data_IF_286078122410
#
_entry.id   IF_286078122410
#
_cell.length_a   1.000
_cell.length_b   1.000
_cell.length_c   1.000
_cell.angle_alpha   90.00
_cell.angle_beta   90.00
_cell.angle_gamma   90.00
#
_symmetry.space_group_name_H-M   'P 1'
#
loop_
_entity.id
_entity.type
_entity.pdbx_description
1 polymer ?
#
# COMPACT_ATOMS: atom_id res chain seq x y z
N UNK A 1 9.77 59.32 -21.36
CA UNK A 1 9.52 60.41 -22.05
C UNK A 1 8.44 60.11 -22.71
N UNK A 2 6.92 60.58 -22.41
CA UNK A 2 6.55 61.26 -21.49
C UNK A 2 4.87 60.72 -21.11
N UNK A 3 4.24 60.32 -20.51
CA UNK A 3 3.37 61.02 -19.54
C UNK A 3 2.42 61.86 -20.19
N UNK A 4 1.03 61.57 -19.96
CA UNK A 4 0.34 62.57 -19.03
C UNK A 4 -0.86 62.05 -18.67
N UNK A 5 -0.77 61.56 -17.33
CA UNK A 5 -2.08 61.92 -16.35
C UNK A 5 -3.26 61.86 -16.04
N UNK A 6 -3.36 61.21 -15.16
CA UNK A 6 -4.25 61.39 -13.80
C UNK A 6 -5.60 62.24 -13.94
N UNK A 7 -6.48 61.03 -13.31
CA UNK A 7 -7.43 61.99 -12.35
C UNK A 7 -8.08 61.11 -11.29
N UNK A 8 -8.36 61.40 -9.85
CA UNK A 8 -8.61 60.68 -8.63
C UNK A 8 -9.68 61.10 -8.56
N UNK A 9 -10.62 60.15 -7.76
CA UNK A 9 -12.02 59.85 -7.33
C UNK A 9 -12.26 58.66 -6.21
N UNK A 10 -11.85 58.97 -4.44
CA UNK A 10 -11.59 58.34 -3.75
C UNK A 10 -13.09 58.07 -3.47
N UNK A 11 -13.89 57.12 -3.19
CA UNK A 11 -14.97 56.94 -2.02
C UNK A 11 -15.77 55.70 -1.45
N UNK A 12 -14.88 54.98 -0.85
CA UNK A 12 -15.14 54.17 0.46
C UNK A 12 -17.14 53.45 0.42
N UNK A 13 -16.56 52.26 0.62
CA UNK A 13 -17.26 51.11 1.38
C UNK A 13 -18.55 50.66 1.31
N UNK A 14 -18.17 49.03 1.72
CA UNK A 14 -19.95 47.98 1.87
C UNK A 14 -20.60 47.75 0.80
N UNK A 15 -20.24 46.45 0.80
CA UNK A 15 -21.78 45.80 0.24
C UNK A 15 -21.23 44.00 0.74
N UNK A 16 -21.27 43.32 1.21
CA UNK A 16 -21.38 41.93 1.65
C UNK A 16 -22.38 41.02 1.51
N UNK A 17 -22.71 40.37 0.20
CA UNK A 17 -23.89 39.67 -0.10
C UNK A 17 -24.14 38.42 0.77
N UNK A 18 -25.03 38.80 1.43
CA UNK A 18 -25.92 37.71 2.21
C UNK A 18 -26.70 36.77 1.88
N UNK A 19 -26.34 35.42 1.50
CA UNK A 19 -26.54 34.04 0.72
C UNK A 19 -27.44 33.60 1.96
N UNK A 20 -28.90 33.23 1.82
CA UNK A 20 -29.54 33.11 3.29
C UNK A 20 -29.72 31.32 3.48
N UNK A 21 -29.54 30.81 4.56
CA UNK A 21 -29.81 29.75 4.69
C UNK A 21 -31.03 29.01 4.72
N UNK A 22 -31.83 27.80 4.44
CA UNK A 22 -32.76 27.35 3.94
C UNK A 22 -32.96 26.75 5.81
N UNK A 23 -34.41 27.43 6.44
CA UNK A 23 -34.65 26.99 7.75
C UNK A 23 -35.85 25.87 7.29
N UNK A 24 -35.95 24.54 8.08
CA UNK A 24 -36.48 23.59 7.47
C UNK A 24 -35.92 22.05 8.30
N UNK A 25 -36.19 22.84 9.58
CA UNK A 25 -36.41 21.82 10.88
C UNK A 25 -37.37 21.04 11.00
N UNK A 26 -37.53 19.44 9.90
CA UNK A 26 -38.30 18.67 10.61
C UNK A 26 -38.22 18.24 12.06
N UNK A 27 -39.53 17.74 13.00
CA UNK A 27 -39.14 17.34 14.21
C UNK A 27 -38.68 16.05 14.42
N UNK A 28 -37.80 15.87 14.92
CA UNK A 28 -37.26 14.39 16.03
C UNK A 28 -37.78 13.89 16.29
N UNK A 29 -37.87 12.52 16.26
CA UNK A 29 -38.73 11.51 16.99
C UNK A 29 -38.01 11.67 18.71
N UNK A 30 -38.69 11.50 19.79
CA UNK A 30 -38.18 11.15 21.01
C UNK A 30 -37.76 9.73 21.16
N UNK A 31 -35.98 9.80 21.63
CA UNK A 31 -35.81 8.58 21.60
C UNK A 31 -34.30 8.85 21.89
N UNK A 32 -33.71 8.88 22.97
CA UNK A 32 -32.67 9.06 23.39
C UNK A 32 -31.41 7.89 22.82
N UNK A 33 -30.66 7.78 21.95
CA UNK A 33 -29.42 7.31 21.30
C UNK A 33 -28.49 7.91 21.97
N UNK A 34 -27.84 8.02 22.98
CA UNK A 34 -26.41 8.35 23.19
C UNK A 34 -25.46 8.45 22.37
N UNK A 35 -24.80 9.22 21.93
CA UNK A 35 -24.17 8.65 21.02
C UNK A 35 -22.57 7.55 21.44
N UNK A 36 -22.44 6.47 20.97
CA UNK A 36 -21.82 5.55 21.53
C UNK A 36 -20.19 6.04 21.75
N UNK A 37 -19.95 6.09 22.91
CA UNK A 37 -18.30 6.72 22.92
C UNK A 37 -17.39 5.95 22.06
N UNK A 38 -16.32 6.81 21.49
CA UNK A 38 -15.30 5.69 20.35
C UNK A 38 -14.80 5.26 21.78
N UNK A 39 -15.19 3.83 21.34
CA UNK A 39 -14.50 2.82 21.75
C UNK A 39 -12.95 2.42 21.10
N UNK A 40 -11.89 2.49 21.61
CA UNK A 40 -10.53 2.17 21.08
C UNK A 40 -10.61 0.49 20.69
N UNK A 41 -10.67 0.52 18.90
CA UNK A 41 -10.86 -0.86 18.53
C UNK A 41 -12.11 -0.96 17.54
N UNK A 42 -12.89 -0.10 17.28
CA UNK A 42 -13.77 -0.32 16.61
C UNK A 42 -13.63 0.19 15.06
N UNK A 43 -14.39 -0.44 14.35
CA UNK A 43 -14.29 -0.54 12.75
C UNK A 43 -14.47 1.62 12.61
N UNK A 44 -15.12 2.01 13.47
CA UNK A 44 -14.88 3.78 13.64
C UNK A 44 -13.71 4.19 13.84
N UNK A 45 -12.74 3.53 14.52
CA UNK A 45 -11.62 4.15 14.70
C UNK A 45 -10.62 3.96 13.53
N UNK A 46 -10.70 2.64 13.38
CA UNK A 46 -10.03 2.24 11.77
C UNK A 46 -10.46 3.14 10.91
N UNK A 47 -10.98 3.24 10.27
CA UNK A 47 -11.80 4.53 9.42
C UNK A 47 -11.28 5.64 10.07
N UNK A 48 -11.27 6.52 11.08
CA UNK A 48 -10.46 7.62 11.20
C UNK A 48 -9.04 7.62 10.77
N UNK A 49 -8.45 6.76 11.82
CA UNK A 49 -7.27 6.70 11.67
C UNK A 49 -6.46 6.27 9.93
N UNK A 50 -7.17 5.75 9.13
CA UNK A 50 -7.18 5.19 7.42
C UNK A 50 -6.55 6.84 7.00
N UNK A 51 -8.18 8.23 7.14
CA UNK A 51 -8.29 9.69 7.03
C UNK A 51 -6.65 10.13 7.66
N UNK A 52 -7.01 9.84 9.35
CA UNK A 52 -5.38 11.13 9.49
C UNK A 52 -4.32 10.67 8.96
N UNK A 53 -3.79 8.99 8.77
CA UNK A 53 -2.91 8.80 7.84
C UNK A 53 -2.75 9.91 6.81
N UNK A 54 -3.72 9.85 5.80
CA UNK A 54 -3.77 10.45 4.23
C UNK A 54 -3.77 12.14 4.71
N UNK A 55 -4.68 12.97 6.12
CA UNK A 55 -4.72 14.14 5.99
C UNK A 55 -2.88 14.24 6.51
N UNK A 56 -2.50 13.46 6.84
CA UNK A 56 -0.60 13.64 7.43
C UNK A 56 0.07 13.88 6.73
N UNK A 57 -0.03 12.71 5.75
CA UNK A 57 0.78 12.68 4.42
C UNK A 57 0.23 13.67 3.13
N UNK A 58 -0.72 14.55 3.60
CA UNK A 58 -0.63 15.72 3.04
C UNK A 58 0.10 17.11 3.50
N UNK A 59 -0.32 16.53 4.83
CA UNK A 59 0.96 18.11 5.29
C UNK A 59 2.32 17.81 6.30
N UNK A 60 3.02 16.47 5.90
CA UNK A 60 4.45 16.28 5.83
C UNK A 60 4.82 17.37 4.38
N UNK A 61 5.31 18.17 4.62
CA UNK A 61 6.97 18.86 3.51
C UNK A 61 6.98 17.74 2.70
N UNK A 62 7.23 18.08 1.46
CA UNK A 62 7.26 17.10 0.00
C UNK A 62 8.88 16.31 0.21
N UNK A 63 8.44 14.99 0.44
CA UNK A 63 9.84 14.52 0.48
C UNK A 63 11.06 14.68 0.27
N UNK A 64 11.44 15.28 -0.98
CA UNK A 64 12.57 16.37 -1.21
C UNK A 64 13.05 17.27 -0.54
N UNK A 65 12.04 18.66 0.33
CA UNK A 65 12.40 19.37 1.37
C UNK A 65 12.90 18.81 2.44
N UNK A 66 12.23 17.53 2.78
CA UNK A 66 12.61 16.43 4.43
C UNK A 66 13.91 15.88 4.22
N UNK A 67 14.13 15.34 3.06
CA UNK A 67 14.84 14.70 2.76
C UNK A 67 16.34 15.89 2.85
N UNK A 68 16.17 16.63 2.55
CA UNK A 68 17.61 18.09 2.03
C UNK A 68 17.36 18.34 3.74
N UNK A 69 16.67 18.76 4.11
CA UNK A 69 16.73 19.23 5.68
C UNK A 69 17.30 18.11 6.42
N UNK A 70 17.36 16.72 6.41
CA UNK A 70 17.66 16.03 7.51
C UNK A 70 19.36 15.72 7.10
N UNK A 71 19.28 15.79 5.32
CA UNK A 71 20.94 15.59 4.85
C UNK A 71 21.57 17.03 5.59
N UNK A 72 21.65 18.22 4.94
CA UNK A 72 22.05 19.39 5.58
C UNK A 72 22.15 19.58 7.28
N UNK A 73 21.31 18.96 8.08
CA UNK A 73 21.76 18.85 9.31
C UNK A 73 22.91 17.43 9.91
N UNK A 74 22.77 17.13 8.69
CA UNK A 74 23.65 15.16 9.09
C UNK A 74 23.22 13.99 9.98
N UNK A 75 21.84 14.33 10.09
CA UNK A 75 20.80 13.31 10.97
C UNK A 75 20.71 12.56 10.45
N UNK A 76 19.74 11.52 10.66
CA UNK A 76 18.99 10.06 10.23
C UNK A 76 17.40 10.83 10.73
N UNK A 77 16.95 10.69 9.33
CA UNK A 77 15.50 10.69 9.50
C UNK A 77 14.93 9.95 10.44
N UNK A 78 13.83 10.12 11.66
CA UNK A 78 13.58 9.65 12.49
C UNK A 78 11.60 9.90 12.31
N UNK A 79 10.79 8.90 11.69
CA UNK A 79 9.64 9.44 11.36
C UNK A 79 8.93 9.35 13.04
N UNK A 80 8.08 10.88 13.29
CA UNK A 80 7.34 10.82 14.25
C UNK A 80 5.74 10.25 14.45
N UNK A 81 5.34 9.77 12.94
CA UNK A 81 4.01 8.96 12.92
C UNK A 81 4.00 7.97 12.76
N UNK A 82 5.07 7.29 12.58
CA UNK A 82 5.03 5.55 12.16
C UNK A 82 6.45 5.33 13.71
N UNK A 83 6.42 5.27 14.51
CA UNK A 83 8.04 5.76 15.32
C UNK A 83 8.44 3.92 15.11
N UNK A 84 9.44 3.95 15.55
CA UNK A 84 10.46 2.98 15.77
C UNK A 84 9.82 1.97 16.97
N UNK A 85 8.95 1.45 16.92
CA UNK A 85 8.21 0.49 18.53
C UNK A 85 7.24 -0.07 18.18
N UNK A 86 6.55 -0.92 19.88
CA UNK A 86 5.80 -1.39 19.17
C UNK A 86 4.45 -0.95 19.24
N UNK A 87 4.32 0.53 19.01
CA UNK A 87 2.95 0.97 18.70
C UNK A 87 2.46 0.64 16.86
N UNK A 88 4.14 0.85 16.44
CA UNK A 88 3.82 0.35 14.66
C UNK A 88 3.95 -0.83 14.08
N UNK A 89 3.95 -1.73 15.52
CA UNK A 89 4.15 -2.81 15.33
C UNK A 89 2.63 -3.68 15.33
N UNK A 90 2.06 -3.33 16.38
CA UNK A 90 0.81 -3.82 17.46
C UNK A 90 0.22 -3.09 17.97
N UNK A 91 -1.30 -3.32 17.67
CA UNK A 91 -2.67 -2.62 18.53
C UNK A 91 -2.87 -3.40 19.43
N UNK A 92 -3.00 -4.84 19.06
CA UNK A 92 -3.93 -5.94 19.97
C UNK A 92 -2.78 -6.89 20.92
N UNK A 93 -1.99 -7.39 20.51
CA UNK A 93 -1.32 -8.44 21.05
C UNK A 93 0.13 -8.45 20.86
N UNK A 94 0.76 -7.95 21.48
CA UNK A 94 3.07 -8.49 21.87
C UNK A 94 3.05 -9.36 21.84
N UNK A 95 3.86 -9.76 20.64
CA UNK A 95 4.67 -10.81 20.84
C UNK A 95 5.76 -11.07 22.12
N UNK A 96 5.48 -12.31 22.80
CA UNK A 96 6.82 -12.55 23.26
C UNK A 96 8.13 -12.19 22.97
N UNK A 97 8.23 -12.13 22.15
CA UNK A 97 10.07 -12.50 21.19
C UNK A 97 9.89 -10.42 21.19
N UNK A 98 10.92 -9.87 21.71
CA UNK A 98 11.23 -8.51 21.62
C UNK A 98 11.90 -8.36 20.25
N UNK A 99 11.10 -7.61 19.13
CA UNK A 99 11.84 -6.93 17.95
C UNK A 99 12.90 -5.89 18.42
N UNK A 100 13.78 -5.73 17.38
CA UNK A 100 15.25 -4.60 17.83
C UNK A 100 14.75 -3.57 15.90
N UNK A 101 14.39 -2.63 16.33
CA UNK A 101 14.45 -2.00 14.99
C UNK A 101 15.94 -1.19 14.76
N UNK A 102 16.38 -1.45 12.99
CA UNK A 102 17.67 -1.84 12.72
C UNK A 102 17.19 -1.05 11.53
N UNK A 103 18.68 0.36 10.58
CA UNK A 103 18.33 0.47 9.45
C UNK A 103 19.07 -0.64 8.74
N UNK A 104 18.58 -0.30 6.99
CA UNK A 104 19.86 -1.19 6.50
C UNK A 104 21.32 -1.13 6.41
N UNK A 105 22.03 -0.19 6.65
CA UNK A 105 23.09 0.13 7.10
C UNK A 105 23.79 -0.78 8.22
N UNK A 106 22.79 -0.77 9.25
CA UNK A 106 23.22 -1.36 10.81
C UNK A 106 23.04 -3.19 10.38
N UNK A 107 22.61 -3.48 9.37
CA UNK A 107 22.04 -4.74 8.85
C UNK A 107 23.22 -5.45 8.15
N UNK A 108 23.50 -4.95 7.03
CA UNK A 108 24.37 -5.29 6.11
C UNK A 108 25.49 -3.99 5.70
N UNK A 109 26.95 -4.51 5.24
CA UNK A 109 27.45 -3.86 4.74
C UNK A 109 27.17 -2.95 3.45
N UNK A 110 26.92 -2.81 2.69
CA UNK A 110 26.13 -2.47 1.27
C UNK A 110 25.25 -2.57 1.01
N UNK A 111 24.05 -1.81 1.98
CA UNK A 111 22.67 -2.26 1.62
C UNK A 111 22.36 -1.40 0.34
N UNK A 112 21.41 -1.40 -0.48
CA UNK A 112 20.80 -0.97 -2.00
C UNK A 112 19.05 -1.17 -1.93
N UNK A 113 18.82 -0.01 -2.67
CA UNK A 113 17.42 -0.43 -2.52
C UNK A 113 16.71 -0.82 -3.47
N UNK A 114 17.49 -0.91 -4.87
CA UNK A 114 16.97 -2.17 -5.74
C UNK A 114 18.69 -2.66 -6.03
N UNK A 115 18.42 -3.92 -6.62
CA UNK A 115 19.58 -4.54 -7.25
C UNK A 115 19.18 -5.42 -8.30
N UNK A 116 19.43 -5.18 -9.73
CA UNK A 116 19.19 -5.84 -10.32
C UNK A 116 17.69 -5.84 -11.02
N UNK A 117 17.37 -4.73 -10.65
CA UNK A 117 15.81 -4.17 -11.18
C UNK A 117 14.72 -4.64 -9.96
N UNK A 118 13.67 -4.20 -9.31
CA UNK A 118 12.37 -4.63 -8.97
C UNK A 118 11.98 -5.42 -9.26
N UNK A 119 11.91 -6.57 -8.82
CA UNK A 119 11.09 -7.93 -9.69
C UNK A 119 10.53 -8.87 -8.68
N UNK A 120 10.14 -9.51 -9.06
CA UNK A 120 9.14 -10.92 -8.44
C UNK A 120 10.07 -11.85 -7.20
N UNK A 121 11.40 -11.45 -7.75
CA UNK A 121 11.90 -12.56 -6.67
C UNK A 121 12.61 -11.87 -5.77
N UNK A 122 12.71 -10.71 -5.67
CA UNK A 122 12.73 -9.77 -4.39
C UNK A 122 11.67 -9.76 -3.35
N UNK A 123 10.51 -10.79 -3.54
CA UNK A 123 9.48 -10.69 -2.46
C UNK A 123 9.46 -12.08 -2.36
N UNK A 124 10.13 -11.96 -0.70
CA UNK A 124 9.84 -13.31 0.17
C UNK A 124 9.03 -13.44 1.41
N UNK A 125 7.74 -13.69 1.68
CA UNK A 125 6.95 -13.68 2.75
C UNK A 125 8.06 -13.68 4.41
N UNK A 126 7.47 -12.73 5.08
CA UNK A 126 8.11 -13.20 6.65
C UNK A 126 6.84 -13.53 7.20
N UNK A 127 7.07 -13.70 8.48
CA UNK A 127 6.30 -13.93 9.97
C UNK A 127 5.19 -13.47 9.94
N UNK A 128 3.97 -12.78 8.83
CA UNK A 128 3.32 -11.66 9.00
C UNK A 128 1.95 -12.26 7.49
N UNK A 129 1.29 -12.18 8.08
CA UNK A 129 0.08 -12.53 7.56
C UNK A 129 -0.80 -12.15 6.08
N UNK A 130 0.41 -11.61 5.56
CA UNK A 130 -0.02 -10.33 4.88
C UNK A 130 0.37 -10.88 3.00
N UNK A 131 0.07 -11.89 2.62
CA UNK A 131 0.12 -13.12 1.62
C UNK A 131 -0.41 -11.70 0.40
N UNK A 132 -1.48 -11.40 0.85
CA UNK A 132 -2.44 -10.88 -0.30
C UNK A 132 -1.90 -9.44 -0.78
N UNK A 133 -0.95 -8.78 0.11
CA UNK A 133 -0.12 -7.57 -0.54
C UNK A 133 1.17 -7.79 -1.41
N UNK A 134 1.87 -9.13 -0.69
CA UNK A 134 2.84 -9.54 -1.24
C UNK A 134 2.52 -9.89 -2.94
N UNK A 135 1.57 -10.45 -2.99
CA UNK A 135 0.86 -11.08 -4.54
C UNK A 135 0.33 -9.98 -5.27
N UNK A 136 -0.24 -9.15 -4.75
CA UNK A 136 -0.09 -7.60 -5.55
C UNK A 136 1.20 -7.15 -5.83
N UNK A 137 2.15 -6.82 -5.10
CA UNK A 137 3.15 -6.19 -5.52
C UNK A 137 4.14 -7.54 -5.95
N UNK A 138 4.19 -8.45 -6.52
CA UNK A 138 4.70 -9.12 -7.47
C UNK A 138 4.23 -9.18 -8.78
N UNK A 139 2.85 -8.95 -8.75
CA UNK A 139 2.14 -8.42 -10.13
C UNK A 139 2.10 -7.31 -10.31
N UNK A 140 2.71 -6.18 -9.70
CA UNK A 140 3.09 -5.00 -9.96
C UNK A 140 4.29 -4.95 -10.45
N UNK A 141 5.34 -5.34 -10.52
CA UNK A 141 7.01 -5.86 -11.00
C UNK A 141 6.80 -5.99 -12.01
N UNK A 142 5.56 -6.84 -12.94
CA UNK A 142 5.59 -7.14 -13.84
C UNK A 142 5.06 -5.65 -14.85
N UNK A 143 4.53 -4.97 -14.53
CA UNK A 143 4.56 -3.56 -15.34
C UNK A 143 5.54 -2.34 -14.45
N UNK A 144 6.51 -2.48 -15.30
CA UNK A 144 7.22 -1.24 -14.76
C UNK A 144 6.96 0.10 -14.54
N UNK A 145 5.58 0.66 -15.41
CA UNK A 145 5.50 1.88 -15.18
C UNK A 145 4.35 2.34 -13.97
N UNK A 146 3.51 1.34 -13.87
CA UNK A 146 2.97 1.51 -12.66
C UNK A 146 4.08 1.30 -11.35
N UNK A 147 5.16 0.24 -11.37
CA UNK A 147 5.78 0.03 -10.80
C UNK A 147 6.64 1.42 -10.07
N UNK A 148 7.08 1.85 -11.12
CA UNK A 148 8.07 3.42 -10.92
C UNK A 148 7.05 4.40 -10.37
N UNK A 149 5.64 4.44 -10.83
CA UNK A 149 4.93 5.29 -10.03
C UNK A 149 4.65 5.12 -8.69
N UNK A 150 4.44 3.68 -7.92
CA UNK A 150 4.81 3.94 -6.42
C UNK A 150 5.96 3.62 -5.80
N UNK A 151 6.58 2.86 -6.53
CA UNK A 151 8.56 3.39 -5.79
C UNK A 151 9.25 3.99 -6.83
N UNK A 152 9.27 4.95 -6.43
CA UNK A 152 10.10 6.51 -7.43
C UNK A 152 11.33 5.67 -7.23
N UNK A 153 12.03 5.76 -8.46
CA UNK A 153 13.20 4.88 -8.65
C UNK A 153 14.80 5.91 -7.83
N UNK A 154 14.22 7.40 -7.53
CA UNK A 154 15.18 8.58 -7.11
C UNK A 154 15.64 8.56 -5.46
N UNK A 155 15.81 6.95 -4.97
CA UNK A 155 16.37 6.66 -3.70
C UNK A 155 16.88 5.48 -3.83
N UNK A 156 18.20 6.04 -2.66
CA UNK A 156 19.09 5.31 -2.65
C UNK A 156 19.59 5.30 -1.32
N UNK A 157 20.68 4.27 -0.92
CA UNK A 157 21.46 4.12 0.66
C UNK A 157 22.79 4.81 0.08
N UNK A 158 23.36 4.94 -0.87
CA UNK A 158 25.05 6.20 -1.29
C UNK A 158 24.51 7.36 -1.76
N UNK A 159 23.48 7.75 -2.45
CA UNK A 159 23.00 9.16 -2.99
C UNK A 159 22.19 9.66 -1.78
N UNK A 160 22.51 10.98 -1.53
CA UNK A 160 21.66 11.60 -0.66
C UNK A 160 20.57 11.15 0.34
N UNK A 161 21.60 9.91 1.00
CA UNK A 161 20.98 9.31 2.17
C UNK A 161 20.66 9.88 3.37
N UNK A 162 19.51 9.84 3.86
CA UNK A 162 19.05 10.44 5.09
C UNK A 162 18.17 9.78 5.96
N UNK A 163 18.25 8.59 5.86
CA UNK A 163 17.62 7.81 6.62
C UNK A 163 15.82 7.68 5.85
N UNK A 164 15.21 8.09 4.89
CA UNK A 164 14.43 8.16 4.25
C UNK A 164 13.90 7.95 3.09
N UNK A 165 12.52 7.55 3.25
CA UNK A 165 11.94 6.38 1.82
C UNK A 165 10.71 7.34 1.72
N UNK A 166 9.91 6.89 0.54
CA UNK A 166 8.88 7.45 0.09
C UNK A 166 8.17 6.26 -1.10
N UNK A 167 6.88 6.04 -0.97
CA UNK A 167 6.45 5.57 -2.01
C UNK A 167 5.16 6.26 -1.74
N UNK A 168 4.44 5.74 -3.21
CA UNK A 168 2.85 6.31 -4.02
C UNK A 168 1.92 5.30 -3.82
N UNK A 169 0.91 5.46 -3.01
CA UNK A 169 -0.66 4.63 -2.95
C UNK A 169 -1.57 5.61 -3.16
N UNK A 170 -2.30 5.27 -4.11
CA UNK A 170 -3.66 5.67 -4.60
C UNK A 170 -5.13 5.75 -3.62
N UNK A 171 -5.04 7.13 -3.02
CA UNK A 171 -6.08 6.72 -1.73
C UNK A 171 -7.31 7.74 -2.28
N UNK A 172 -8.69 7.23 -2.29
CA UNK A 172 -9.88 7.93 -2.64
C UNK A 172 -9.91 8.51 -3.39
N UNK A 173 -9.36 8.01 -4.52
CA UNK A 173 -9.51 9.03 -5.74
C UNK A 173 -7.96 10.07 -6.01
N UNK A 174 -6.81 10.05 -5.27
CA UNK A 174 -6.04 10.52 -5.49
C UNK A 174 -4.40 10.10 -4.87
N UNK A 175 -3.33 10.18 -5.71
CA UNK A 175 -2.11 9.47 -4.91
C UNK A 175 -1.81 10.65 -4.40
N UNK A 176 -1.47 9.63 -3.25
CA UNK A 176 -0.38 10.13 -1.83
C UNK A 176 0.69 9.45 -1.66
N UNK A 177 1.57 10.37 -1.25
CA UNK A 177 2.90 10.37 -0.87
C UNK A 177 3.00 9.79 0.09
N UNK A 178 3.46 8.33 0.70
CA UNK A 178 4.28 7.95 2.45
C UNK A 178 5.21 8.14 2.48
N UNK A 179 6.03 9.02 3.14
CA UNK A 179 7.13 8.68 3.41
C UNK A 179 7.29 8.71 4.91
N UNK A 180 9.08 7.03 5.06
CA UNK A 180 8.85 6.81 6.07
C UNK A 180 10.38 7.24 6.21
N UNK A 181 10.86 6.59 7.59
CA UNK A 181 12.18 6.35 7.95
C UNK A 181 12.71 4.79 7.40
N UNK A 182 13.52 4.42 7.18
CA UNK A 182 14.35 3.23 7.16
C UNK A 182 14.60 2.37 8.18
N UNK A 183 14.29 2.28 9.50
CA UNK A 183 14.21 1.45 10.65
C UNK A 183 13.10 0.30 10.22
N UNK A 184 14.07 -0.92 9.98
CA UNK A 184 13.27 -1.66 9.74
C UNK A 184 13.06 -3.27 10.98
N UNK A 185 12.25 -3.71 11.40
CA UNK A 185 11.95 -4.82 12.43
C UNK A 185 12.62 -5.99 12.40
N UNK A 186 13.49 -6.45 12.83
CA UNK A 186 14.96 -7.61 13.49
C UNK A 186 14.14 -8.33 14.30
N UNK A 187 14.79 -9.62 13.90
CA UNK A 187 15.25 -10.34 15.27
C UNK A 187 16.60 -11.23 14.60
N UNK A 188 17.73 -11.43 15.43
CA UNK A 188 19.04 -11.98 15.34
C UNK A 188 19.32 -11.48 14.23
N UNK A 189 19.55 -10.16 13.89
CA UNK A 189 20.01 -9.58 12.34
C UNK A 189 19.40 -10.04 11.47
N UNK A 190 18.17 -10.06 11.28
CA UNK A 190 17.27 -10.67 10.26
C UNK A 190 16.36 -9.88 9.85
N UNK A 191 15.50 -9.47 8.79
CA UNK A 191 14.38 -8.90 8.43
C UNK A 191 13.29 -10.24 9.03
N UNK A 192 12.53 -9.64 9.89
CA UNK A 192 11.32 -10.83 10.62
C UNK A 192 10.06 -10.42 9.61
N UNK A 193 10.18 -9.66 8.60
CA UNK A 193 8.83 -9.56 7.81
C UNK A 193 9.32 -9.87 6.12
N UNK A 194 8.35 -9.15 5.31
CA UNK A 194 8.79 -9.28 3.77
C UNK A 194 10.38 -9.12 3.60
N UNK A 195 11.40 -9.74 2.49
CA UNK A 195 12.72 -9.65 2.40
C UNK A 195 12.67 -10.02 0.81
N UNK A 196 13.97 -9.63 0.22
CA UNK A 196 14.48 -9.87 -0.60
C UNK A 196 15.56 -11.35 -0.58
N UNK A 197 15.43 -12.25 -1.88
CA UNK A 197 16.30 -13.28 -1.99
C UNK A 197 17.94 -12.88 -1.63
N UNK A 198 18.09 -11.47 -2.28
CA UNK A 198 18.92 -11.04 -1.99
C UNK A 198 19.19 -10.15 -0.41
N UNK A 199 19.77 -10.91 0.40
CA UNK A 199 20.74 -10.39 1.19
C UNK A 199 20.61 -8.25 1.68
N UNK A 200 21.22 -8.09 0.47
CA UNK A 200 21.59 -6.30 0.56
C UNK A 200 20.14 -5.59 0.05
N UNK A 201 19.21 -6.02 -0.41
CA UNK A 201 18.22 -5.62 -1.05
C UNK A 201 16.66 -5.10 -0.53
N UNK A 202 16.66 -3.51 -0.14
CA UNK A 202 15.47 -3.75 0.87
C UNK A 202 14.34 -2.51 0.52
N UNK A 203 14.12 -2.64 -0.72
CA UNK A 203 12.87 -1.77 -1.73
C UNK A 203 11.67 -2.50 -0.88
N UNK A 204 11.50 -3.87 -1.03
CA UNK A 204 10.14 -4.63 -0.50
C UNK A 204 10.04 -4.51 0.71
N UNK A 205 11.26 -4.55 1.61
CA UNK A 205 10.56 -4.09 3.05
C UNK A 205 10.21 -3.00 3.29
N UNK A 206 10.88 -2.21 2.55
CA UNK A 206 10.49 -0.39 3.04
C UNK A 206 8.61 -0.27 2.83
N UNK A 207 8.45 -0.86 1.37
CA UNK A 207 7.34 -0.70 0.44
C UNK A 207 6.36 -1.02 1.65
N UNK A 208 6.47 -2.47 2.11
CA UNK A 208 5.38 -3.20 3.36
C UNK A 208 5.59 -2.09 4.22
N UNK A 209 6.78 -1.54 4.61
CA UNK A 209 6.75 -0.74 6.04
C UNK A 209 5.57 0.42 5.41
N UNK A 210 5.81 1.15 4.22
CA UNK A 210 5.12 2.10 4.14
C UNK A 210 3.73 1.86 4.28
N UNK A 211 3.31 0.53 3.09
CA UNK A 211 2.19 0.20 3.17
C UNK A 211 1.57 0.16 5.09
N UNK A 212 2.12 -0.56 5.56
CA UNK A 212 1.99 -0.68 7.41
C UNK A 212 1.47 0.61 7.96
N UNK A 213 2.53 1.96 7.65
CA UNK A 213 2.04 3.27 8.24
C UNK A 213 0.83 3.42 7.28
N UNK A 214 0.74 3.33 6.34
CA UNK A 214 -0.93 3.49 5.37
C UNK A 214 -2.15 3.31 6.02
N UNK A 215 -1.76 1.83 7.06
CA UNK A 215 -2.98 1.35 8.11
C UNK A 215 -3.05 1.16 9.18
N UNK A 216 -1.86 2.06 9.96
CA UNK A 216 -1.27 2.23 11.06
C UNK A 216 -0.81 1.21 11.55
N UNK A 217 -0.08 0.12 11.35
CA UNK A 217 0.48 -0.83 11.91
C UNK A 217 1.01 -1.73 11.17
N UNK A 218 1.92 -2.24 11.32
CA UNK A 218 1.98 -3.98 10.61
C UNK A 218 1.05 -4.86 11.03
N UNK A 219 0.45 -5.43 12.03
CA UNK A 219 -0.01 -5.64 12.80
C UNK A 219 -1.84 -5.97 11.94
N UNK A 220 -2.31 -4.62 11.06
CA UNK A 220 -2.97 -4.37 10.60
C UNK A 220 -3.23 -4.28 8.94
N UNK A 221 -2.13 -5.11 8.71
CA UNK A 221 -1.84 -5.97 7.41
C UNK A 221 -2.25 -7.64 7.32
N UNK A 222 -2.21 -8.06 8.69
CA UNK A 222 -2.84 -9.39 8.74
C UNK A 222 -4.07 -9.68 8.55
N UNK A 223 -4.09 -10.25 7.41
CA UNK A 223 -5.74 -10.90 6.68
C UNK A 223 -6.29 -9.76 6.31
N UNK A 224 -6.04 -9.60 4.52
CA UNK A 224 -6.76 -8.92 3.91
C UNK A 224 -7.14 -9.46 2.11
N UNK A 225 -7.44 -8.63 1.59
CA UNK A 225 -7.97 -8.89 -0.31
C UNK A 225 -6.79 -8.26 -1.10
N UNK A 226 -6.44 -9.11 -2.02
CA UNK A 226 -5.50 -8.74 -2.56
C UNK A 226 -5.89 -7.42 -3.51
N UNK A 227 -7.42 -7.56 -3.94
CA UNK A 227 -7.85 -6.82 -4.76
C UNK A 227 -7.84 -4.55 -4.03
N UNK A 228 -7.56 -5.05 -2.42
CA UNK A 228 -7.78 -3.73 -2.03
C UNK A 228 -5.79 -3.15 -2.15
N UNK A 229 -5.00 -3.82 -2.43
CA UNK A 229 -3.92 -3.73 -2.54
C UNK A 229 -3.53 -3.53 -4.15
N UNK A 230 -3.86 -4.16 -5.28
CA UNK A 230 -4.23 -3.91 -6.38
C UNK A 230 -4.84 -2.68 -7.15
N UNK A 231 -5.58 -2.18 -6.50
CA UNK A 231 -6.69 -0.82 -6.23
C UNK A 231 -5.23 0.50 -5.88
N UNK A 232 -4.59 0.08 -4.26
CA UNK A 232 -3.88 1.30 -3.98
C UNK A 232 -2.73 1.23 -5.13
N UNK A 233 -2.32 0.13 -5.51
CA UNK A 233 -1.06 0.47 -6.16
C UNK A 233 -1.37 0.70 -7.93
N UNK A 234 -2.61 1.13 -8.51
CA UNK A 234 -2.71 1.12 -9.80
C UNK A 234 -3.94 2.79 -9.77
N UNK A 235 -4.73 2.69 -9.08
CA UNK A 235 -5.90 3.84 -9.08
C UNK A 235 -7.16 2.60 -9.76
N UNK A 236 -7.03 1.66 -10.33
CA UNK A 236 -8.01 0.64 -11.11
C UNK A 236 -8.97 0.43 -10.50
N UNK A 237 -9.70 -0.16 -10.99
CA UNK A 237 -10.89 -1.00 -10.89
C UNK A 237 -10.62 -3.00 -11.17
N UNK A 238 -11.19 -3.39 -9.95
CA UNK A 238 -10.69 -4.97 -10.16
C UNK A 238 -11.99 -5.72 -10.21
N UNK A 239 -11.86 -6.62 -11.02
CA UNK A 239 -13.07 -7.48 -11.80
C UNK A 239 -12.73 -8.76 -11.21
N UNK A 240 -13.52 -9.76 -10.35
CA UNK A 240 -13.38 -11.09 -9.90
C UNK A 240 -14.57 -12.06 -10.62
N UNK A 241 -13.74 -13.10 -10.92
CA UNK A 241 -14.28 -14.26 -11.58
C UNK A 241 -13.85 -15.48 -10.55
N UNK A 242 -14.93 -15.88 -10.55
CA UNK A 242 -15.08 -17.49 -9.72
C UNK A 242 -15.10 -18.32 -10.82
N UNK A 243 -13.66 -19.41 -10.67
CA UNK A 243 -13.15 -20.21 -11.76
C UNK A 243 -14.43 -21.09 -11.77
N UNK A 244 -15.05 -22.03 -10.83
CA UNK A 244 -16.26 -22.42 -11.04
C UNK A 244 -17.09 -22.24 -12.39
N UNK A 245 -17.95 -20.82 -12.11
CA UNK A 245 -18.49 -19.79 -13.14
C UNK A 245 -18.12 -19.09 -14.66
N UNK A 246 -16.59 -18.98 -14.32
CA UNK A 246 -15.97 -18.18 -15.21
C UNK A 246 -16.26 -18.92 -16.79
N UNK A 247 -16.22 -17.71 -17.84
CA UNK A 247 -16.95 -17.91 -19.17
C UNK A 247 -15.77 -18.78 -19.54
N UNK A 248 -16.56 -19.04 -20.88
CA UNK A 248 -15.56 -20.34 -21.83
C UNK A 248 -14.22 -19.69 -22.23
N UNK A 249 -14.18 -17.78 -22.52
CA UNK A 249 -13.45 -17.39 -22.59
C UNK A 249 -12.29 -16.61 -21.75
N UNK A 250 -12.19 -16.97 -20.77
CA UNK A 250 -11.29 -16.71 -19.81
C UNK A 250 -10.26 -16.49 -20.09
N UNK A 251 -9.49 -17.18 -20.35
CA UNK A 251 -7.92 -17.66 -20.90
C UNK A 251 -7.66 -15.83 -21.93
N UNK A 252 -8.68 -15.93 -22.73
CA UNK A 252 -8.38 -15.06 -23.72
C UNK A 252 -8.56 -13.76 -23.12
N UNK A 253 -9.51 -13.50 -21.87
CA UNK A 253 -9.61 -12.33 -21.12
C UNK A 253 -8.59 -12.16 -20.00
N UNK A 254 -8.06 -12.94 -19.89
CA UNK A 254 -6.50 -13.28 -18.77
C UNK A 254 -5.62 -12.83 -19.84
N UNK A 255 -5.09 -13.46 -20.90
CA UNK A 255 -4.19 -13.16 -21.35
C UNK A 255 -4.05 -11.36 -21.85
N UNK A 256 -5.44 -10.90 -22.95
CA UNK A 256 -5.78 -9.39 -23.00
C UNK A 256 -5.33 -8.61 -21.84
N UNK A 257 -5.47 -9.18 -20.57
CA UNK A 257 -5.12 -8.33 -19.25
C UNK A 257 -4.13 -7.99 -18.78
N UNK A 258 -3.27 -9.43 -18.83
CA UNK A 258 -1.61 -9.32 -18.91
C UNK A 258 -1.21 -8.31 -20.05
N UNK A 259 -1.33 -8.72 -21.49
CA UNK A 259 -1.07 -7.48 -22.90
C UNK A 259 -0.77 -6.24 -22.31
N UNK A 260 -2.03 -5.76 -21.60
CA UNK A 260 -2.57 -4.67 -21.12
C UNK A 260 -1.96 -4.09 -20.09
N UNK A 261 -1.00 -4.50 -19.21
CA UNK A 261 -0.81 -4.20 -17.65
C UNK A 261 -1.43 -4.57 -16.55
N UNK A 262 -2.52 -5.25 -16.64
CA UNK A 262 -3.15 -5.85 -15.39
C UNK A 262 -2.60 -6.39 -14.79
N UNK A 263 -3.02 -6.09 -13.37
CA UNK A 263 -2.43 -6.64 -12.40
C UNK A 263 -3.39 -8.38 -11.96
N UNK A 264 -2.75 -9.48 -11.98
CA UNK A 264 -4.03 -10.75 -11.76
C UNK A 264 -3.11 -11.13 -10.61
N UNK A 265 -4.41 -11.69 -9.57
CA UNK A 265 -4.17 -12.32 -8.73
C UNK A 265 -4.97 -13.91 -8.75
N UNK A 266 -4.79 -14.99 -8.31
CA UNK A 266 -5.84 -15.99 -7.58
C UNK A 266 -5.10 -16.53 -6.50
N UNK A 267 -6.66 -16.94 -5.72
CA UNK A 267 -6.80 -17.72 -4.37
C UNK A 267 -7.19 -18.96 -4.29
N UNK A 268 -7.02 -19.81 -3.46
CA UNK A 268 -7.71 -20.99 -3.59
C UNK A 268 -9.04 -20.64 -1.97
N UNK A 269 -10.08 -20.55 -2.18
CA UNK A 269 -10.84 -20.55 -1.13
C UNK A 269 -10.55 -21.71 0.42
N UNK A 270 -10.35 -21.16 1.27
CA UNK A 270 -10.15 -21.77 2.83
C UNK A 270 -11.24 -22.31 3.83
N UNK A 271 -12.49 -22.45 2.79
CA UNK A 271 -14.20 -22.41 3.28
C UNK A 271 -14.17 -24.10 3.36
N UNK A 272 -13.15 -24.53 2.98
CA UNK A 272 -13.37 -26.27 3.25
C UNK A 272 -12.01 -26.73 4.07
N UNK A 273 -11.30 -25.76 4.92
CA UNK A 273 -10.80 -26.63 6.09
C UNK A 273 -9.52 -26.91 5.75
N UNK A 274 -8.92 -26.90 4.68
CA UNK A 274 -7.61 -27.57 3.93
C UNK A 274 -6.27 -27.03 4.26
N UNK A 275 -5.70 -27.58 5.36
CA UNK A 275 -4.25 -26.96 5.65
C UNK A 275 -3.30 -28.12 4.52
N UNK A 276 -2.63 -27.68 3.55
CA UNK A 276 -2.27 -28.38 2.38
C UNK A 276 -0.63 -28.99 3.32
N UNK A 277 -0.66 -30.23 3.45
CA UNK A 277 0.41 -30.95 3.90
C UNK A 277 1.94 -30.20 3.18
N UNK A 278 2.82 -30.27 3.58
CA UNK A 278 4.09 -29.39 3.50
C UNK A 278 4.81 -29.24 2.36
N UNK A 279 4.23 -30.35 1.28
CA UNK A 279 4.69 -30.71 -0.35
C UNK A 279 3.40 -31.07 -1.01
N UNK A 280 2.68 -30.41 -0.99
CA UNK A 280 1.04 -30.09 -2.31
C UNK A 280 1.78 -29.21 -3.47
N UNK A 281 2.46 -28.33 -3.14
CA UNK A 281 2.69 -27.31 -4.42
C UNK A 281 3.27 -28.24 -5.44
N UNK A 282 3.89 -29.29 -5.36
CA UNK A 282 4.81 -29.41 -6.98
C UNK A 282 3.56 -30.21 -7.45
N UNK A 283 2.97 -31.16 -6.90
CA UNK A 283 1.47 -31.75 -7.93
C UNK A 283 0.32 -30.83 -7.97
N UNK A 284 0.38 -29.72 -7.77
CA UNK A 284 -0.56 -28.36 -8.12
C UNK A 284 0.10 -27.89 -9.14
N UNK A 285 1.49 -27.35 -8.93
CA UNK A 285 2.18 -26.46 -10.82
C UNK A 285 2.19 -27.72 -11.79
N UNK A 286 2.10 -29.03 -11.12
CA UNK A 286 2.07 -29.93 -12.57
C UNK A 286 0.55 -29.85 -13.34
N UNK A 287 -0.46 -29.79 -12.20
CA UNK A 287 -1.58 -29.98 -12.81
C UNK A 287 -1.77 -28.65 -13.53
N UNK A 288 -1.78 -27.84 -12.57
CA UNK A 288 -1.81 -26.41 -14.00
C UNK A 288 -1.40 -26.36 -15.38
N UNK A 289 0.23 -27.00 -15.24
CA UNK A 289 0.64 -27.21 -16.24
C UNK A 289 0.17 -28.56 -17.28
N UNK A 290 -0.56 -29.56 -16.55
CA UNK A 290 -0.71 -30.33 -17.57
C UNK A 290 -2.26 -30.08 -18.18
N UNK A 291 -3.08 -29.03 -17.17
CA UNK A 291 -4.12 -28.67 -17.95
C UNK A 291 -4.31 -27.53 -19.28
N UNK A 292 -2.60 -27.31 -19.77
CA UNK A 292 -2.55 -26.72 -20.56
C UNK A 292 -2.37 -27.69 -21.69
N UNK A 293 -2.74 -28.74 -21.63
CA UNK A 293 -2.73 -29.73 -22.50
C UNK A 293 -4.11 -30.55 -22.54
N UNK A 294 -4.54 -30.41 -22.18
CA UNK A 294 -5.88 -31.04 -21.65
C UNK A 294 -7.01 -30.58 -21.46
N UNK A 295 -7.80 -30.06 -22.24
CA UNK A 295 -9.34 -29.46 -22.06
C UNK A 295 -10.31 -30.56 -21.43
N UNK A 296 -10.50 -30.80 -20.37
CA UNK A 296 -10.87 -31.86 -19.58
C UNK A 296 -11.47 -30.78 -18.32
N UNK A 297 -12.69 -30.10 -18.26
CA UNK A 297 -13.54 -29.41 -17.26
C UNK A 297 -14.22 -29.71 -15.77
N UNK A 298 -13.51 -31.13 -15.67
CA UNK A 298 -14.13 -32.13 -14.06
C UNK A 298 -13.34 -31.57 -12.93
N UNK A 299 -12.59 -31.67 -12.47
CA UNK A 299 -11.80 -31.26 -11.33
C UNK A 299 -11.35 -29.71 -11.08
N UNK A 300 -12.19 -28.52 -11.13
CA UNK A 300 -12.03 -27.34 -10.76
C UNK A 300 -12.59 -27.42 -9.50
N UNK A 301 -11.42 -27.49 -8.66
CA UNK A 301 -11.88 -26.64 -6.88
C UNK A 301 -12.16 -25.12 -7.04
N UNK A 302 -12.75 -24.50 -6.18
CA UNK A 302 -13.22 -23.22 -6.03
C UNK A 302 -12.44 -22.10 -5.81
N UNK A 303 -11.17 -21.51 -7.05
CA UNK A 303 -10.46 -20.77 -7.56
C UNK A 303 -11.12 -19.87 -7.51
N UNK A 304 -10.44 -18.64 -7.51
CA UNK A 304 -11.42 -16.87 -7.75
C UNK A 304 -9.74 -16.65 -8.32
N UNK A 305 -9.80 -15.68 -9.61
CA UNK A 305 -9.25 -14.94 -10.58
C UNK A 305 -9.72 -13.57 -10.07
N UNK A 306 -8.78 -12.75 -10.50
CA UNK A 306 -8.54 -11.40 -9.80
C UNK A 306 -7.73 -10.80 -11.02
N UNK A 307 -8.72 -9.57 -11.81
CA UNK A 307 -7.98 -8.82 -12.74
C UNK A 307 -8.10 -7.42 -12.79
N UNK A 308 -7.28 -6.70 -12.21
CA UNK A 308 -7.46 -5.24 -12.00
C UNK A 308 -6.69 -4.42 -13.09
N UNK A 309 -7.81 -3.60 -13.79
CA UNK A 309 -7.30 -2.58 -14.88
C UNK A 309 -6.71 -1.38 -14.67
N UNK A 310 -5.65 -1.03 -14.53
CA UNK A 310 -5.23 0.16 -14.31
C UNK A 310 -5.71 1.66 -14.80
N UNK A 311 -6.11 2.92 -13.89
CA UNK A 311 -6.73 3.81 -14.42
C UNK A 311 -5.90 4.41 -15.28
N UNK A 312 -5.03 4.82 -15.70
CA UNK A 312 -3.95 5.45 -16.62
C UNK A 312 -4.38 4.99 -18.27
N UNK A 313 -5.36 4.25 -18.70
CA UNK A 313 -5.34 4.20 -20.13
C UNK A 313 -6.57 4.23 -20.24
N UNK A 314 -7.79 4.90 -19.76
CA UNK A 314 -9.08 5.50 -20.14
C UNK A 314 -9.04 7.47 -20.48
#
# INVERSE_FOLDING_TARGET
>A
MLKVEENIGRKDESEEENVPLPMGASPMPPGSIGLPSATPGGIYAAILNRNHTIIDAKRLKNFIELRDKYLSKKVLFEDPLFPADDSSLFYSHRYPIQFQWKRPPEICENPQFIVGGANRTDICQGDLGDCWLLAAIASLTLNKKLLYRVIPPDQSFTENYAGIFHFQFWRYGTWVDVVIDDRIPTYNNQLVFTKSAKNNEFWSALLEKAYAKLHGSYEALKGGNTTEAMEDFTGGVTEFYEIKEAPKNIFSVMKKALDRGSLMGCAIDDSLGFSPPPNALAPLIDMMLANTQTSSTEDARSGVCIITLPSALW
#
